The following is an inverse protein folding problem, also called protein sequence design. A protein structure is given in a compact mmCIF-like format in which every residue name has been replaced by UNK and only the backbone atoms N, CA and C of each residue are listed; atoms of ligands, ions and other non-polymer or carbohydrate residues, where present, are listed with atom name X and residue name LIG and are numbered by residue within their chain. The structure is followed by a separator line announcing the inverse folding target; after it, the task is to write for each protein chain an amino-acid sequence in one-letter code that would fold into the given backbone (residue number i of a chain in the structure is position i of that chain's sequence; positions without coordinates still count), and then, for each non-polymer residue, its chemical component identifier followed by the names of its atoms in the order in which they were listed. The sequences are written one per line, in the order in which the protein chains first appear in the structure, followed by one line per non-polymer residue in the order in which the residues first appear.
data_IF_558779038782
#
_entry.id   IF_558779038782
#
_cell.length_a   1.000
_cell.length_b   1.000
_cell.length_c   1.000
_cell.angle_alpha   90.00
_cell.angle_beta   90.00
_cell.angle_gamma   90.00
#
_symmetry.space_group_name_H-M   'P 1'
#
loop_
_entity.id
_entity.type
_entity.pdbx_description
1 polymer ?
#
# COMPACT_ATOMS: atom_id res chain seq x y z
N UNK A 1 -101.79 30.31 6.23
CA UNK A 1 -101.62 29.02 5.55
C UNK A 1 -101.39 29.06 4.29
N UNK A 2 -99.89 28.88 4.19
CA UNK A 2 -99.24 29.18 2.96
C UNK A 2 -98.98 27.76 2.49
N UNK A 3 -99.37 26.58 1.70
CA UNK A 3 -99.34 25.39 1.51
C UNK A 3 -97.48 24.84 1.24
N UNK A 4 -96.82 24.43 1.92
CA UNK A 4 -95.73 23.49 1.32
C UNK A 4 -95.61 22.86 -0.22
N UNK A 5 -95.63 23.48 -0.90
CA UNK A 5 -95.49 22.76 -2.18
C UNK A 5 -93.97 21.94 -2.20
N UNK A 6 -93.70 20.87 -2.02
CA UNK A 6 -92.55 19.91 -1.87
C UNK A 6 -92.32 20.14 -3.25
N UNK A 7 -91.93 20.53 -3.97
CA UNK A 7 -91.34 20.29 -5.14
C UNK A 7 -90.47 18.91 -5.22
N UNK A 8 -91.51 17.81 -5.20
CA UNK A 8 -90.70 16.44 -5.34
C UNK A 8 -89.87 16.63 -7.19
N UNK A 9 -88.92 17.34 -7.11
CA UNK A 9 -88.46 16.83 -8.88
C UNK A 9 -87.33 16.28 -8.32
N UNK A 10 -86.88 15.69 -9.87
CA UNK A 10 -85.56 14.63 -10.29
C UNK A 10 -83.87 14.91 -8.70
N UNK A 11 -84.19 16.59 -9.20
CA UNK A 11 -82.94 17.15 -8.60
C UNK A 11 -83.17 16.99 -6.84
N UNK A 12 -84.32 17.22 -6.49
CA UNK A 12 -84.67 17.31 -4.83
C UNK A 12 -84.52 15.55 -4.35
N UNK A 13 -84.23 14.65 -5.48
CA UNK A 13 -84.04 13.42 -5.07
C UNK A 13 -82.91 13.00 -5.17
N UNK A 14 -81.76 13.57 -5.98
CA UNK A 14 -80.38 13.51 -6.27
C UNK A 14 -79.75 14.24 -4.64
N UNK A 15 -80.36 15.54 -4.46
CA UNK A 15 -80.12 16.34 -3.24
C UNK A 15 -81.27 16.47 -1.90
N UNK A 16 -81.25 15.01 -1.31
CA UNK A 16 -82.39 15.55 0.00
C UNK A 16 -82.36 16.60 0.47
N UNK A 17 -80.97 17.02 0.58
CA UNK A 17 -80.63 18.26 1.44
C UNK A 17 -80.89 19.63 1.00
N UNK A 18 -81.38 19.59 -0.47
CA UNK A 18 -82.13 20.77 -0.78
C UNK A 18 -83.97 20.34 -0.94
N UNK A 19 -84.44 19.57 0.09
CA UNK A 19 -85.84 19.59 -0.30
C UNK A 19 -86.34 20.55 0.61
N UNK A 20 -86.14 21.01 1.76
CA UNK A 20 -86.39 21.78 2.72
C UNK A 20 -86.56 23.40 2.45
N UNK A 21 -85.28 23.63 1.29
CA UNK A 21 -85.85 25.22 0.57
C UNK A 21 -87.20 25.31 0.02
N UNK A 22 -87.51 26.80 0.09
CA UNK A 22 -88.59 27.48 -0.38
C UNK A 22 -88.24 27.67 -2.00
N UNK A 23 -89.21 27.78 -3.28
CA UNK A 23 -88.41 27.93 -5.00
C UNK A 23 -88.33 29.75 -3.98
N UNK A 24 -88.84 30.39 -3.66
CA UNK A 24 -87.88 32.03 -3.54
C UNK A 24 -86.57 31.22 -2.96
N UNK A 25 -86.23 31.25 -2.10
CA UNK A 25 -84.80 30.88 -1.31
C UNK A 25 -84.40 30.02 -2.67
N UNK A 26 -84.46 28.87 -3.15
CA UNK A 26 -83.53 28.38 -4.21
C UNK A 26 -83.40 29.27 -5.46
N UNK A 27 -84.35 30.27 -5.37
CA UNK A 27 -84.03 31.13 -6.66
C UNK A 27 -83.14 32.57 -5.97
N UNK A 28 -83.01 33.00 -5.28
CA UNK A 28 -81.84 33.54 -3.90
C UNK A 28 -80.68 32.60 -4.31
N UNK A 29 -80.50 31.78 -3.60
CA UNK A 29 -79.35 30.28 -3.91
C UNK A 29 -78.59 30.26 -5.53
N UNK A 30 -79.43 31.17 -6.32
CA UNK A 30 -79.26 30.93 -7.95
C UNK A 30 -78.36 32.07 -8.01
N UNK A 31 -78.96 33.91 -7.18
CA UNK A 31 -78.86 34.85 -7.68
C UNK A 31 -77.62 35.19 -6.73
N UNK A 32 -77.52 35.09 -5.44
CA UNK A 32 -76.49 35.18 -4.42
C UNK A 32 -75.30 34.09 -4.69
N UNK A 33 -74.02 34.45 -4.88
CA UNK A 33 -72.76 33.67 -4.83
C UNK A 33 -72.36 33.25 -3.58
N UNK A 34 -72.82 34.00 -2.48
CA UNK A 34 -72.51 34.51 -0.98
C UNK A 34 -72.75 32.94 -0.27
N UNK A 35 -74.49 33.02 -0.88
CA UNK A 35 -75.49 32.37 -0.33
C UNK A 35 -75.59 31.02 -0.62
N UNK A 36 -75.21 31.20 -1.68
CA UNK A 36 -75.08 29.75 -1.98
C UNK A 36 -73.66 28.88 -1.60
N UNK A 37 -72.59 29.40 -1.49
CA UNK A 37 -71.40 29.06 -0.96
C UNK A 37 -71.67 28.80 0.70
N UNK A 38 -72.52 29.79 1.40
CA UNK A 38 -73.31 29.42 2.89
C UNK A 38 -73.40 27.75 2.78
N UNK A 39 -74.92 27.71 2.00
CA UNK A 39 -75.49 26.36 2.44
C UNK A 39 -74.66 25.34 1.81
N UNK A 40 -73.23 25.33 0.73
CA UNK A 40 -72.99 24.38 0.06
C UNK A 40 -71.73 23.77 1.27
N UNK A 41 -71.21 25.12 1.66
CA UNK A 41 -70.39 24.67 2.55
C UNK A 41 -71.26 24.30 4.08
N UNK A 42 -72.68 23.85 4.12
CA UNK A 42 -73.42 23.72 5.49
C UNK A 42 -73.76 21.79 5.25
N UNK A 43 -73.24 21.65 3.96
CA UNK A 43 -73.81 19.97 3.44
C UNK A 43 -72.70 19.20 4.25
N UNK A 44 -73.52 18.16 5.01
CA UNK A 44 -72.48 17.15 5.60
C UNK A 44 -71.41 16.87 4.77
N UNK A 45 -71.60 16.14 3.70
CA UNK A 45 -71.02 15.42 2.66
C UNK A 45 -69.77 17.01 2.45
N UNK A 46 -69.58 17.76 2.38
CA UNK A 46 -69.01 18.99 1.85
C UNK A 46 -68.11 18.97 2.92
N UNK A 47 -68.89 19.14 4.09
CA UNK A 47 -68.54 19.46 5.45
C UNK A 47 -66.87 18.57 5.57
N UNK A 48 -67.43 16.60 5.61
CA UNK A 48 -66.71 15.55 5.67
C UNK A 48 -65.95 15.59 4.90
N UNK A 49 -65.65 16.23 3.50
CA UNK A 49 -64.76 16.38 2.55
C UNK A 49 -63.67 17.47 2.92
N UNK A 50 -63.66 18.27 3.31
CA UNK A 50 -63.02 19.35 3.84
C UNK A 50 -62.61 19.38 5.10
N UNK A 51 -62.74 18.22 6.26
CA UNK A 51 -62.82 18.04 7.28
C UNK A 51 -61.34 16.81 7.06
N UNK A 52 -61.33 15.26 6.04
CA UNK A 52 -61.08 15.15 5.55
C UNK A 52 -59.59 15.34 4.69
N UNK A 53 -60.03 16.29 3.94
CA UNK A 53 -58.51 16.91 2.85
C UNK A 53 -57.84 17.76 4.17
N UNK A 54 -58.27 18.31 5.27
CA UNK A 54 -57.43 18.81 5.84
C UNK A 54 -56.42 17.66 7.41
N UNK A 55 -56.81 16.82 7.31
CA UNK A 55 -56.66 15.52 8.06
C UNK A 55 -55.42 15.78 7.46
N UNK A 56 -55.78 14.64 5.94
CA UNK A 56 -54.54 14.39 4.96
C UNK A 56 -53.10 15.62 4.95
N UNK A 57 -53.80 16.47 4.61
CA UNK A 57 -52.50 18.05 4.72
C UNK A 57 -51.97 18.06 6.21
N UNK A 58 -52.80 17.77 7.56
CA UNK A 58 -51.79 17.92 8.52
C UNK A 58 -51.29 16.97 8.38
N UNK A 59 -51.68 15.46 7.87
CA UNK A 59 -50.74 14.12 7.73
C UNK A 59 -49.62 14.46 6.95
N UNK A 60 -49.89 15.20 6.22
CA UNK A 60 -48.79 15.14 5.13
C UNK A 60 -47.61 16.38 5.71
N UNK A 61 -47.91 17.35 6.24
CA UNK A 61 -47.22 18.26 6.86
C UNK A 61 -46.14 17.74 8.07
N UNK A 62 -47.01 16.65 8.88
CA UNK A 62 -46.44 16.25 9.86
C UNK A 62 -45.25 15.12 9.78
N UNK A 63 -45.30 13.92 8.72
CA UNK A 63 -44.62 13.60 7.78
C UNK A 63 -43.30 13.94 6.82
N UNK A 64 -43.92 15.84 6.13
CA UNK A 64 -42.38 16.32 5.62
C UNK A 64 -41.77 16.76 6.64
N UNK A 65 -42.40 17.77 7.96
CA UNK A 65 -41.60 17.98 9.25
C UNK A 65 -40.31 16.60 9.53
N UNK A 66 -41.01 15.73 10.12
CA UNK A 66 -40.31 14.31 10.34
C UNK A 66 -39.33 13.81 9.41
N UNK A 67 -39.42 14.01 8.27
CA UNK A 67 -38.73 13.88 7.31
C UNK A 67 -37.10 14.82 6.92
N UNK A 68 -37.78 16.39 7.40
CA UNK A 68 -36.63 17.05 7.59
C UNK A 68 -35.93 17.23 8.28
N UNK A 69 -36.59 16.69 10.11
CA UNK A 69 -35.57 16.41 11.18
C UNK A 69 -34.92 15.57 10.74
N UNK A 70 -35.09 14.38 10.02
CA UNK A 70 -33.83 13.74 10.30
C UNK A 70 -33.26 13.46 9.13
N UNK A 71 -33.26 14.76 8.10
CA UNK A 71 -32.42 14.91 7.22
C UNK A 71 -31.04 15.03 7.51
N UNK A 72 -30.82 16.01 8.50
CA UNK A 72 -29.27 16.46 9.30
C UNK A 72 -28.82 15.38 9.68
N UNK A 73 -29.90 14.78 10.30
CA UNK A 73 -28.88 13.08 11.02
C UNK A 73 -28.29 12.20 10.32
N UNK A 74 -29.16 12.12 8.91
CA UNK A 74 -28.81 11.12 8.37
C UNK A 74 -27.69 11.68 7.21
N UNK A 75 -27.62 12.94 6.70
CA UNK A 75 -26.26 13.02 6.34
C UNK A 75 -24.85 13.36 7.48
N UNK A 76 -25.10 13.84 8.86
CA UNK A 76 -24.25 13.44 9.32
C UNK A 76 -23.67 12.50 9.62
N UNK A 77 -24.45 11.25 9.92
CA UNK A 77 -24.41 9.54 9.57
C UNK A 77 -23.61 9.16 8.51
N UNK A 78 -24.11 9.93 7.18
CA UNK A 78 -23.84 9.54 5.83
C UNK A 78 -21.54 9.84 6.01
N UNK A 79 -21.70 11.10 6.61
CA UNK A 79 -20.42 11.81 6.04
C UNK A 79 -19.28 10.98 7.56
N UNK A 80 -19.86 10.89 8.60
CA UNK A 80 -19.00 9.46 9.69
C UNK A 80 -18.98 8.31 9.12
N UNK A 81 -19.70 7.87 8.28
CA UNK A 81 -19.33 6.64 7.85
C UNK A 81 -18.59 6.72 6.51
N UNK A 82 -18.69 7.84 5.38
CA UNK A 82 -17.48 8.15 4.71
C UNK A 82 -16.06 8.45 5.20
N UNK A 83 -15.98 9.09 6.40
CA UNK A 83 -15.33 9.37 6.87
C UNK A 83 -14.19 7.95 7.52
N UNK A 84 -14.80 7.22 8.63
CA UNK A 84 -14.44 5.74 8.93
C UNK A 84 -14.04 5.01 7.72
N UNK A 85 -14.68 4.90 6.56
CA UNK A 85 -13.93 4.40 5.29
C UNK A 85 -12.81 4.51 4.82
N UNK A 86 -12.62 5.96 4.73
CA UNK A 86 -11.46 6.86 4.41
C UNK A 86 -10.26 6.01 4.59
N UNK A 87 -10.45 6.81 6.07
CA UNK A 87 -9.60 6.05 7.35
C UNK A 87 -8.99 4.63 7.33
N UNK A 88 -10.19 3.39 7.31
CA UNK A 88 -9.91 2.37 7.44
C UNK A 88 -9.33 1.86 5.69
N UNK A 89 -9.67 2.57 4.53
CA UNK A 89 -8.53 2.60 3.50
C UNK A 89 -7.10 2.74 3.54
N UNK A 90 -7.51 4.38 4.00
CA UNK A 90 -5.92 4.52 4.85
C UNK A 90 -4.92 3.74 5.26
N UNK A 91 -5.23 3.05 6.27
CA UNK A 91 -5.04 2.18 7.39
C UNK A 91 -4.52 1.01 6.47
N UNK A 92 -5.49 0.49 5.67
CA UNK A 92 -5.11 -0.75 4.51
C UNK A 92 -4.23 -0.83 3.64
N UNK A 93 -3.50 0.89 3.44
CA UNK A 93 -2.72 0.76 2.16
C UNK A 93 -1.64 0.92 3.21
N UNK A 94 -1.14 1.85 4.23
CA UNK A 94 -0.10 1.60 5.61
C UNK A 94 -0.05 0.33 5.56
N UNK A 95 -1.25 -0.70 5.80
CA UNK A 95 -0.79 -2.03 6.56
C UNK A 95 -0.38 -2.84 5.45
N UNK A 96 -0.04 -2.21 3.62
CA UNK A 96 0.14 -2.89 2.58
C UNK A 96 1.84 -2.61 2.81
N UNK A 97 1.94 -1.89 3.22
CA UNK A 97 3.79 -1.62 3.14
C UNK A 97 4.35 -1.87 4.40
N UNK A 98 3.53 -1.96 5.45
CA UNK A 98 4.42 -2.30 6.54
C UNK A 98 4.25 -3.69 6.01
N UNK A 99 3.55 -4.50 5.73
CA UNK A 99 3.86 -5.86 5.13
C UNK A 99 4.30 -6.65 4.11
N UNK A 100 5.21 -5.71 3.29
CA UNK A 100 5.86 -5.22 2.35
C UNK A 100 7.46 -5.58 2.88
N UNK A 101 7.54 -4.58 3.89
CA UNK A 101 8.85 -4.13 4.07
C UNK A 101 9.32 -5.31 5.52
N UNK A 102 8.31 -5.35 6.37
CA UNK A 102 7.99 -6.76 7.08
C UNK A 102 8.93 -8.04 5.89
N UNK A 103 7.90 -8.84 5.15
CA UNK A 103 8.85 -9.70 3.80
C UNK A 103 10.22 -9.57 3.56
N UNK A 104 10.38 -7.74 3.25
CA UNK A 104 11.83 -7.35 2.65
C UNK A 104 12.37 -8.15 3.77
N UNK A 105 12.41 -7.57 5.12
CA UNK A 105 13.57 -7.89 6.14
C UNK A 105 13.37 -9.37 6.47
N UNK A 106 12.33 -10.06 6.80
CA UNK A 106 12.16 -11.50 6.60
C UNK A 106 12.92 -12.17 5.83
N UNK A 107 12.99 -12.05 4.37
CA UNK A 107 13.55 -12.39 3.57
C UNK A 107 15.46 -12.32 3.63
N UNK A 108 15.68 -10.91 3.70
CA UNK A 108 17.21 -10.66 3.72
C UNK A 108 17.55 -11.26 5.24
N UNK A 109 16.67 -11.55 6.11
CA UNK A 109 17.64 -12.19 7.32
C UNK A 109 17.06 -13.13 7.88
N UNK A 110 16.47 -13.79 6.97
CA UNK A 110 16.22 -15.68 7.12
C UNK A 110 17.35 -16.25 7.56
N UNK A 111 17.75 -17.63 8.15
CA UNK A 111 18.55 -17.78 8.66
C UNK A 111 19.09 -18.77 7.36
N UNK A 112 18.23 -19.21 6.54
CA UNK A 112 18.70 -19.61 5.50
C UNK A 112 19.49 -18.89 3.85
N UNK A 113 18.71 -17.37 4.37
CA UNK A 113 19.21 -16.48 3.28
C UNK A 113 20.74 -16.10 4.10
N UNK A 114 20.63 -16.14 4.92
CA UNK A 114 21.72 -15.67 5.67
C UNK A 114 23.46 -16.79 5.66
N UNK A 115 22.97 -17.89 5.38
CA UNK A 115 23.58 -18.97 5.38
C UNK A 115 23.87 -18.81 3.97
N UNK A 116 22.88 -18.69 2.59
CA UNK A 116 23.63 -18.77 1.63
C UNK A 116 24.37 -17.84 1.35
N UNK A 117 24.44 -16.35 2.12
CA UNK A 117 24.67 -15.25 1.55
C UNK A 117 26.73 -15.41 2.48
N UNK A 118 26.86 -16.43 3.23
CA UNK A 118 28.00 -16.83 4.33
C UNK A 118 28.70 -17.73 3.32
N UNK A 119 28.08 -18.57 2.62
CA UNK A 119 28.28 -19.19 1.25
C UNK A 119 29.23 -18.83 0.21
N UNK A 120 28.38 -17.83 -0.47
CA UNK A 120 28.84 -17.05 -1.58
C UNK A 120 29.77 -16.30 -1.01
N UNK A 121 30.00 -15.35 0.63
CA UNK A 121 31.10 -14.50 0.80
C UNK A 121 32.46 -15.72 1.17
N UNK A 122 32.08 -17.26 1.46
CA UNK A 122 33.33 -18.50 1.61
C UNK A 122 33.50 -18.27 0.09
N UNK A 123 33.26 -18.87 -0.93
CA UNK A 123 33.47 -19.14 -2.33
C UNK A 123 33.98 -17.24 -2.82
N UNK A 124 33.57 -16.58 -2.80
CA UNK A 124 34.23 -15.35 -3.23
C UNK A 124 35.84 -14.91 -2.00
N UNK A 125 36.00 -15.37 -0.90
CA UNK A 125 36.98 -15.42 -0.01
C UNK A 125 37.87 -16.46 -1.03
N UNK A 126 37.80 -18.23 -1.27
CA UNK A 126 38.83 -18.64 -1.80
C UNK A 126 39.16 -18.04 -3.34
N UNK A 127 38.70 -17.43 -4.23
CA UNK A 127 38.44 -16.64 -5.16
C UNK A 127 39.58 -15.70 -5.09
N UNK A 128 39.56 -14.91 -4.36
CA UNK A 128 40.21 -13.67 -3.80
C UNK A 128 41.64 -14.39 -3.37
N UNK A 129 41.65 -16.00 -2.50
CA UNK A 129 43.29 -16.37 -2.69
C UNK A 129 43.55 -17.17 -3.35
N UNK A 130 42.98 -17.43 -4.28
CA UNK A 130 43.09 -18.14 -5.47
C UNK A 130 43.91 -16.93 -6.68
N UNK A 131 43.38 -15.57 -6.66
CA UNK A 131 43.44 -14.81 -7.63
C UNK A 131 44.82 -14.30 -7.07
N UNK A 132 45.20 -14.17 -6.06
CA UNK A 132 46.32 -13.90 -5.00
C UNK A 132 47.30 -14.80 -5.43
N UNK A 133 47.29 -15.84 -5.42
CA UNK A 133 48.23 -16.70 -5.93
C UNK A 133 48.40 -16.81 -7.35
N UNK A 134 47.84 -16.60 -8.09
CA UNK A 134 47.96 -16.76 -9.61
C UNK A 134 48.63 -15.51 -10.15
N UNK A 135 48.51 -14.56 -9.56
CA UNK A 135 48.87 -13.02 -9.62
C UNK A 135 50.53 -13.32 -9.19
N UNK A 136 50.48 -14.09 -8.43
CA UNK A 136 52.50 -14.04 -7.54
C UNK A 136 53.31 -15.12 -8.15
N UNK A 137 52.49 -16.06 -8.95
CA UNK A 137 52.99 -17.14 -9.42
C UNK A 137 53.36 -16.63 -10.79
N UNK A 138 52.40 -15.97 -11.52
CA UNK A 138 52.44 -15.19 -12.66
C UNK A 138 53.74 -14.31 -12.66
N UNK A 139 53.49 -13.22 -11.46
CA UNK A 139 55.25 -12.18 -11.27
C UNK A 139 56.45 -12.74 -10.92
N UNK A 140 56.58 -13.82 -10.68
CA UNK A 140 57.61 -14.64 -10.19
C UNK A 140 58.01 -15.49 -11.26
N UNK A 141 57.06 -16.08 -12.32
CA UNK A 141 57.13 -16.32 -13.66
C UNK A 141 58.20 -15.27 -14.06
N UNK A 142 57.54 -14.15 -14.30
CA UNK A 142 58.19 -12.54 -15.26
C UNK A 142 59.85 -12.52 -14.55
N UNK A 143 59.71 -12.81 -13.30
CA UNK A 143 61.31 -12.53 -12.47
C UNK A 143 62.31 -13.29 -12.70
N UNK A 144 61.82 -14.65 -12.61
CA UNK A 144 62.89 -15.52 -13.12
C UNK A 144 63.00 -15.70 -14.60
N UNK A 145 62.11 -15.36 -15.96
CA UNK A 145 62.75 -15.20 -16.86
C UNK A 145 63.30 -14.02 -17.33
N UNK A 146 62.59 -13.02 -16.37
CA UNK A 146 64.13 -11.42 -16.35
C UNK A 146 65.40 -12.33 -16.47
N UNK A 147 65.95 -12.84 -15.70
CA UNK A 147 67.74 -13.21 -15.17
C UNK A 147 67.87 -14.58 -16.22
N UNK A 148 66.73 -15.13 -16.77
CA UNK A 148 67.13 -16.22 -17.79
C UNK A 148 67.47 -15.82 -19.19
N UNK A 149 67.25 -14.78 -19.66
CA UNK A 149 66.89 -14.14 -20.89
C UNK A 149 67.90 -13.23 -21.13
N UNK A 150 69.20 -12.79 -19.90
CA UNK A 150 70.19 -11.92 -19.82
C UNK A 150 71.37 -13.42 -20.18
N UNK A 151 71.32 -14.58 -20.54
CA UNK A 151 72.42 -15.54 -20.65
C UNK A 151 72.44 -16.13 -22.07
N UNK A 152 71.50 -15.62 -23.37
CA UNK A 152 72.14 -16.07 -24.25
C UNK A 152 72.24 -14.92 -25.48
N UNK A 153 73.38 -14.65 -25.38
CA UNK A 153 73.77 -14.07 -26.36
C UNK A 153 75.03 -14.20 -27.05
N UNK A 154 75.48 -15.15 -27.39
CA UNK A 154 76.53 -15.75 -27.91
C UNK A 154 77.03 -15.95 -29.39
N UNK A 155 77.99 -14.71 -29.60
CA UNK A 155 78.64 -14.45 -30.70
C UNK A 155 79.72 -13.88 -31.16
N UNK A 156 80.84 -14.21 -31.15
CA UNK A 156 82.13 -13.52 -30.40
C UNK A 156 82.62 -12.81 -31.47
N UNK A 157 83.86 -12.59 -30.52
CA UNK A 157 85.50 -11.51 -31.08
C UNK A 157 86.03 -11.74 -29.94
N UNK A 158 87.12 -12.01 -30.20
CA UNK A 158 88.58 -12.02 -29.37
C UNK A 158 89.29 -10.75 -28.97
N UNK A 159 89.87 -10.45 -27.96
CA UNK A 159 91.38 -10.44 -27.23
C UNK A 159 91.52 -9.89 -26.17
N UNK A 160 92.28 -10.15 -25.66
CA UNK A 160 92.55 -9.94 -24.12
C UNK A 160 93.49 -8.68 -23.46
N UNK A 161 92.90 -8.68 -22.15
CA UNK A 161 93.67 -7.85 -21.10
C UNK A 161 93.64 -8.19 -19.38
N UNK A 162 94.54 -8.18 -19.13
CA UNK A 162 94.58 -8.88 -17.49
C UNK A 162 93.77 -7.70 -16.50
N UNK A 163 93.01 -8.83 -15.78
CA UNK A 163 92.80 -8.56 -14.50
C UNK A 163 93.19 -7.56 -13.14
N UNK A 164 92.25 -7.43 -11.90
CA UNK A 164 91.77 -8.48 -10.92
C UNK A 164 90.73 -7.50 -10.98
N UNK A 165 89.77 -8.46 -10.04
CA UNK A 165 88.23 -8.03 -9.07
C UNK A 165 88.87 -7.49 -7.58
N UNK A 166 87.89 -7.10 -7.09
CA UNK A 166 87.13 -6.95 -5.76
C UNK A 166 85.79 -7.22 -6.03
N UNK A 167 85.51 -8.49 -5.49
CA UNK A 167 83.96 -8.84 -5.59
C UNK A 167 82.85 -8.32 -4.49
N UNK A 168 81.96 -7.84 -5.94
CA UNK A 168 81.00 -7.47 -5.72
C UNK A 168 80.31 -8.13 -4.99
N UNK A 169 79.70 -8.22 -3.88
CA UNK A 169 78.94 -9.58 -3.10
C UNK A 169 77.35 -9.25 -3.70
N UNK A 170 76.76 -10.56 -4.14
CA UNK A 170 75.60 -10.45 -4.93
C UNK A 170 74.66 -10.42 -3.43
N UNK A 171 74.20 -9.03 -3.37
CA UNK A 171 73.21 -8.83 -2.40
C UNK A 171 71.85 -9.06 -2.73
N UNK A 172 71.45 -10.28 -1.90
CA UNK A 172 69.79 -11.07 -2.61
C UNK A 172 69.07 -9.67 -2.63
N UNK A 173 68.30 -10.07 -3.63
CA UNK A 173 66.94 -9.19 -3.76
C UNK A 173 66.09 -8.65 -2.80
N UNK A 174 66.75 -7.86 -1.77
CA UNK A 174 65.98 -7.39 -0.81
C UNK A 174 64.46 -7.55 -0.80
N UNK A 175 63.91 -6.82 -2.05
CA UNK A 175 62.87 -6.67 -2.89
C UNK A 175 61.93 -7.63 -2.43
N UNK A 176 62.96 -8.67 -3.35
CA UNK A 176 61.74 -9.93 -3.56
C UNK A 176 61.33 -10.68 -2.58
N UNK A 177 62.25 -10.67 -1.34
CA UNK A 177 62.38 -11.08 0.11
C UNK A 177 61.32 -11.05 0.66
N UNK A 178 60.96 -9.52 0.40
CA UNK A 178 60.06 -8.43 1.05
C UNK A 178 58.63 -9.03 0.38
N UNK A 179 58.49 -9.04 -0.71
CA UNK A 179 57.43 -9.31 -1.53
C UNK A 179 56.71 -10.68 -1.43
N UNK A 180 57.55 -11.77 -1.24
CA UNK A 180 57.19 -12.85 -0.82
C UNK A 180 57.02 -13.01 0.69
N UNK A 181 57.43 -12.29 1.88
CA UNK A 181 57.02 -12.41 3.14
C UNK A 181 55.71 -11.79 3.22
N UNK A 182 55.38 -10.60 2.40
CA UNK A 182 54.21 -9.71 2.15
C UNK A 182 53.13 -10.43 1.30
N UNK A 183 53.53 -11.56 0.52
CA UNK A 183 52.20 -12.25 0.34
C UNK A 183 52.56 -13.80 1.03
N UNK A 184 53.24 -14.35 1.43
CA UNK A 184 52.63 -15.18 2.56
C UNK A 184 52.26 -14.96 3.69
N UNK A 185 52.19 -13.86 4.05
CA UNK A 185 51.39 -12.96 5.07
C UNK A 185 49.97 -12.32 4.88
N UNK A 186 49.71 -12.04 3.31
CA UNK A 186 48.28 -11.93 3.36
C UNK A 186 47.69 -12.89 2.60
N UNK A 187 47.95 -13.87 1.92
CA UNK A 187 47.44 -15.25 1.54
C UNK A 187 47.14 -15.87 3.04
N UNK A 188 48.14 -15.74 4.24
CA UNK A 188 47.60 -16.83 5.45
C UNK A 188 46.73 -15.86 5.92
N UNK A 189 46.39 -14.60 5.70
CA UNK A 189 45.28 -13.88 6.28
C UNK A 189 44.04 -13.97 5.49
N UNK A 190 43.81 -14.35 4.45
CA UNK A 190 43.06 -14.58 3.36
C UNK A 190 42.39 -15.62 3.68
N UNK A 191 42.95 -17.34 3.98
CA UNK A 191 42.93 -18.47 4.05
C UNK A 191 42.45 -18.99 5.69
N UNK A 192 42.91 -17.94 6.71
CA UNK A 192 42.37 -17.83 7.91
C UNK A 192 41.07 -17.45 8.06
N UNK A 193 40.82 -16.47 7.22
CA UNK A 193 39.29 -15.93 6.99
C UNK A 193 38.19 -16.59 6.04
N UNK A 194 38.57 -17.77 5.29
CA UNK A 194 38.12 -18.95 4.29
C UNK A 194 37.76 -19.76 5.34
N UNK A 195 38.64 -20.34 6.32
CA UNK A 195 38.62 -21.46 6.96
C UNK A 195 37.83 -21.06 8.21
N UNK A 196 37.49 -20.09 8.94
CA UNK A 196 36.64 -19.62 9.90
C UNK A 196 35.54 -19.58 9.47
N UNK A 197 35.29 -18.83 8.46
CA UNK A 197 33.85 -18.99 7.10
C UNK A 197 33.19 -20.35 6.83
N UNK A 198 33.89 -21.63 6.36
CA UNK A 198 33.90 -22.50 6.10
C UNK A 198 33.52 -23.55 8.01
N UNK A 199 34.03 -23.23 8.92
CA UNK A 199 33.96 -23.81 9.93
C UNK A 199 32.68 -23.34 10.94
N UNK A 200 32.34 -22.14 10.55
CA UNK A 200 31.07 -21.63 10.75
C UNK A 200 29.82 -22.07 9.91
N UNK A 201 29.98 -22.04 8.31
CA UNK A 201 29.40 -22.54 7.75
C UNK A 201 28.64 -23.97 7.49
N UNK A 202 29.35 -24.53 8.10
CA UNK A 202 29.32 -26.24 8.24
C UNK A 202 28.49 -26.03 10.10
N UNK A 203 29.10 -25.80 11.06
CA UNK A 203 28.02 -25.95 12.65
C UNK A 203 26.96 -24.86 12.34
N UNK A 204 27.16 -24.16 11.35
CA UNK A 204 25.63 -23.28 11.41
C UNK A 204 24.54 -24.42 10.08
N UNK A 205 25.12 -25.23 9.31
CA UNK A 205 24.39 -26.21 8.43
C UNK A 205 23.96 -27.68 9.00
N UNK A 206 24.71 -28.22 10.09
CA UNK A 206 24.18 -29.27 11.22
C UNK A 206 23.49 -28.71 12.28
N UNK A 207 23.17 -26.95 12.13
CA UNK A 207 22.17 -26.63 13.59
C UNK A 207 23.05 -26.88 15.10
N UNK A 208 24.40 -26.60 14.90
CA UNK A 208 25.05 -26.78 15.74
C UNK A 208 25.46 -24.71 16.54
N UNK A 209 24.51 -23.95 16.15
CA UNK A 209 24.57 -22.88 16.07
C UNK A 209 23.68 -22.31 16.72
N UNK A 210 24.06 -21.95 18.33
CA UNK A 210 22.65 -21.05 19.15
C UNK A 210 23.35 -19.51 18.90
N UNK A 211 22.14 -18.97 18.94
CA UNK A 211 22.20 -17.57 18.58
C UNK A 211 21.89 -17.07 20.63
N UNK A 212 23.17 -16.73 21.12
CA UNK A 212 22.49 -15.89 22.73
C UNK A 212 21.73 -14.55 22.22
N UNK A 213 20.73 -14.67 23.07
CA UNK A 213 19.77 -13.76 23.31
C UNK A 213 19.97 -12.40 23.98
#
# INVERSE_FOLDING_TARGET
MQEHISLSTPFTRDFPELSHLTRDELQDLLNDPVYFQAIFYSLPRVKAMYEAQNELGMANESIAKSNLAMQDDLYALRAQTQEAFDEAKAMESRWKETERTQKEVYQRYSPQFLLMRLRHATTAQDDKSEALANSFISSDSFSSASTLSASFTTAGSETPSDSPTPRTASVPHAGFANDVEEFIREYRELRKVYHKRVMWGDRWASGQVEWVE
#
